data_IF_316275230106
#
_entry.id   IF_316275230106
#
_cell.length_a   1.000
_cell.length_b   1.000
_cell.length_c   1.000
_cell.angle_alpha   90.00
_cell.angle_beta   90.00
_cell.angle_gamma   90.00
#
_symmetry.space_group_name_H-M   'P 1'
#
loop_
_entity.id
_entity.type
_entity.pdbx_description
1 polymer ?
#
# COMPACT_ATOMS: atom_id res chain seq x y z
N UNK A 1 45.96 -31.49 36.07
CA UNK A 1 45.06 -31.05 35.14
C UNK A 1 43.63 -30.68 35.25
N UNK A 2 43.67 -29.16 34.90
CA UNK A 2 42.05 -28.69 35.42
C UNK A 2 41.28 -28.60 34.06
N UNK A 3 40.11 -29.21 33.90
CA UNK A 3 39.31 -28.66 32.53
C UNK A 3 38.41 -27.67 32.66
N UNK A 4 38.66 -26.51 32.05
CA UNK A 4 37.74 -25.55 32.02
C UNK A 4 36.78 -25.39 31.23
N UNK A 5 35.74 -25.07 31.79
CA UNK A 5 34.57 -25.25 30.99
C UNK A 5 33.82 -23.98 30.72
N UNK A 6 33.94 -23.70 29.05
CA UNK A 6 33.48 -22.61 28.74
C UNK A 6 32.34 -22.81 28.78
N UNK A 7 30.85 -22.03 29.53
CA UNK A 7 29.68 -21.58 29.47
C UNK A 7 29.57 -20.85 28.30
N UNK A 8 29.28 -21.63 27.05
CA UNK A 8 28.28 -20.37 26.24
C UNK A 8 27.10 -19.91 26.24
N UNK A 9 27.24 -18.70 27.10
CA UNK A 9 25.98 -17.99 27.15
C UNK A 9 25.41 -17.73 25.78
N UNK A 10 24.68 -18.83 25.71
CA UNK A 10 23.22 -18.35 24.63
C UNK A 10 22.37 -17.32 25.05
N UNK A 11 22.81 -15.73 24.20
CA UNK A 11 21.74 -15.16 24.44
C UNK A 11 20.49 -15.23 23.59
N UNK A 12 19.76 -15.47 24.43
CA UNK A 12 18.59 -16.01 23.79
C UNK A 12 17.66 -14.23 23.33
N UNK A 13 17.80 -14.00 22.15
CA UNK A 13 17.19 -12.83 21.08
C UNK A 13 15.50 -13.52 21.37
N UNK A 14 14.59 -12.55 21.60
CA UNK A 14 13.80 -12.74 21.44
C UNK A 14 13.00 -12.30 20.13
N UNK A 15 13.03 -13.69 19.54
CA UNK A 15 12.14 -13.63 18.26
C UNK A 15 10.58 -13.18 18.77
N UNK A 16 9.92 -12.28 19.07
CA UNK A 16 8.28 -12.43 19.89
C UNK A 16 8.39 -10.49 19.43
N UNK A 17 8.32 -10.48 17.74
CA UNK A 17 7.74 -9.16 17.28
C UNK A 17 7.50 -9.17 15.80
N UNK A 18 7.48 -10.42 14.67
CA UNK A 18 7.17 -10.80 13.32
C UNK A 18 5.84 -10.65 13.04
N UNK A 19 4.91 -11.35 14.01
CA UNK A 19 3.75 -11.66 13.35
C UNK A 19 2.63 -10.42 13.80
N UNK A 20 3.05 -9.32 14.56
CA UNK A 20 2.10 -8.34 14.84
C UNK A 20 2.60 -7.24 14.32
N UNK A 21 3.82 -7.45 13.56
CA UNK A 21 3.98 -6.02 12.78
C UNK A 21 4.15 -6.19 11.72
N UNK A 22 3.99 -7.32 11.33
CA UNK A 22 3.04 -7.62 9.69
C UNK A 22 2.01 -7.09 9.48
N UNK A 23 1.24 -7.78 10.54
CA UNK A 23 -0.58 -7.63 10.23
C UNK A 23 -0.48 -6.06 10.60
N UNK A 24 -0.23 -5.14 11.19
CA UNK A 24 0.16 -3.88 11.21
C UNK A 24 0.11 -3.32 9.95
N UNK A 25 1.34 -3.52 9.12
CA UNK A 25 1.82 -3.35 8.07
C UNK A 25 0.97 -3.42 6.61
N UNK A 26 -0.18 -4.72 6.79
CA UNK A 26 -0.65 -4.87 6.04
C UNK A 26 -2.10 -4.35 6.17
N UNK A 27 -2.58 -4.08 7.40
CA UNK A 27 -3.54 -3.26 7.44
C UNK A 27 -3.53 -2.11 7.47
N UNK A 28 -1.96 -1.36 7.58
CA UNK A 28 -2.03 0.22 6.94
C UNK A 28 -1.98 0.53 5.04
N UNK A 29 -1.80 -0.51 4.58
CA UNK A 29 -1.42 -1.03 3.47
C UNK A 29 -3.12 -0.80 2.63
N UNK A 30 -3.62 -1.76 3.22
CA UNK A 30 -5.20 -1.93 2.93
C UNK A 30 -6.19 -0.21 3.10
N UNK A 31 -5.92 -0.02 4.18
CA UNK A 31 -6.28 1.28 4.42
C UNK A 31 -5.88 2.99 3.44
N UNK A 32 -4.45 3.01 3.11
CA UNK A 32 -3.74 3.91 2.00
C UNK A 32 -4.43 3.38 0.67
N UNK A 33 -4.62 1.99 0.57
CA UNK A 33 -5.80 1.77 -0.78
C UNK A 33 -7.09 2.28 -0.77
N UNK A 34 -7.71 1.95 0.41
CA UNK A 34 -9.03 2.80 0.26
C UNK A 34 -8.98 4.23 0.28
N UNK A 35 -8.28 5.33 1.08
CA UNK A 35 -8.05 6.26 1.15
C UNK A 35 -8.15 6.99 -0.25
N UNK A 36 -7.00 6.23 -1.54
CA UNK A 36 -6.69 6.48 -2.87
C UNK A 36 -8.04 6.49 -3.48
N UNK A 37 -8.82 5.26 -3.37
CA UNK A 37 -10.40 4.94 -3.76
C UNK A 37 -11.07 6.14 -3.54
N UNK A 38 -10.88 6.79 -2.43
CA UNK A 38 -12.10 7.67 -1.76
C UNK A 38 -11.70 9.06 -2.75
N UNK A 39 -10.19 9.27 -2.79
CA UNK A 39 -9.69 10.29 -3.41
C UNK A 39 -9.95 10.61 -4.80
N UNK A 40 -9.77 9.57 -5.08
CA UNK A 40 -10.12 9.34 -6.80
C UNK A 40 -11.78 9.74 -7.07
N UNK A 41 -12.42 9.25 -6.28
CA UNK A 41 -13.89 9.95 -6.52
C UNK A 41 -14.58 10.81 -6.48
N UNK A 42 -13.76 11.37 -4.86
CA UNK A 42 -14.18 13.19 -4.54
C UNK A 42 -13.61 13.78 -5.74
N UNK A 43 -12.35 13.58 -5.91
CA UNK A 43 -11.82 14.44 -7.42
C UNK A 43 -12.62 14.20 -8.56
N UNK A 44 -13.22 13.30 -9.28
CA UNK A 44 -14.29 12.93 -10.10
C UNK A 44 -15.54 13.86 -10.00
N UNK A 45 -15.89 13.69 -8.69
CA UNK A 45 -17.23 14.38 -8.47
C UNK A 45 -16.70 15.78 -8.23
N UNK A 46 -15.99 16.67 -7.71
CA UNK A 46 -15.21 17.95 -8.22
C UNK A 46 -15.30 18.67 -9.18
N UNK A 47 -14.80 17.89 -10.47
CA UNK A 47 -14.45 18.19 -12.03
C UNK A 47 -15.59 17.92 -12.56
N UNK A 48 -16.64 17.07 -12.34
CA UNK A 48 -18.21 17.23 -12.71
C UNK A 48 -19.05 18.82 -12.55
N UNK A 49 -18.45 18.93 -10.98
CA UNK A 49 -19.17 19.97 -10.74
C UNK A 49 -18.24 21.51 -11.51
N UNK A 50 -16.53 21.58 -11.58
CA UNK A 50 -16.04 22.39 -11.98
C UNK A 50 -16.78 22.73 -13.64
N UNK A 51 -16.72 21.92 -14.41
CA UNK A 51 -17.72 21.50 -15.72
C UNK A 51 -19.04 22.56 -16.00
N UNK A 52 -19.86 22.41 -14.73
CA UNK A 52 -21.00 22.51 -14.69
C UNK A 52 -21.25 23.72 -14.42
N UNK A 53 -20.51 24.19 -13.37
CA UNK A 53 -20.69 25.98 -13.23
C UNK A 53 -19.75 26.81 -14.29
N UNK A 54 -18.59 25.95 -14.96
CA UNK A 54 -18.31 26.51 -16.20
C UNK A 54 -19.18 26.83 -17.37
N UNK A 55 -19.84 25.71 -17.45
CA UNK A 55 -20.79 25.81 -18.76
C UNK A 55 -22.14 26.89 -18.51
N UNK A 56 -22.33 26.88 -17.18
CA UNK A 56 -23.06 28.21 -16.72
C UNK A 56 -22.89 29.70 -16.73
N UNK A 57 -21.27 30.09 -16.61
CA UNK A 57 -20.75 30.56 -16.66
C UNK A 57 -20.49 31.47 -18.51
N UNK A 58 -20.04 30.18 -18.82
CA UNK A 58 -20.06 30.41 -20.68
C UNK A 58 -21.51 30.64 -21.08
N UNK A 59 -22.23 30.48 -20.69
CA UNK A 59 -23.90 30.98 -21.05
C UNK A 59 -24.04 32.20 -20.94
N UNK A 60 -23.17 32.95 -20.08
CA UNK A 60 -23.79 34.38 -19.91
C UNK A 60 -22.97 35.03 -20.95
N UNK A 61 -21.66 34.44 -21.29
CA UNK A 61 -20.33 35.56 -22.14
C UNK A 61 -20.29 34.89 -23.50
N UNK A 62 -21.08 36.02 -23.99
CA UNK A 62 -20.38 35.63 -26.43
C UNK A 62 -19.09 36.16 -25.99
N UNK A 63 -18.13 35.82 -26.98
CA UNK A 63 -17.09 36.64 -27.48
C UNK A 63 -15.63 36.05 -27.33
N UNK A 64 -14.70 36.67 -27.22
CA UNK A 64 -13.35 36.44 -27.08
C UNK A 64 -13.22 35.68 -25.54
N UNK A 65 -13.69 36.30 -24.51
CA UNK A 65 -13.89 35.69 -23.48
C UNK A 65 -14.17 34.20 -23.56
N UNK A 66 -15.03 33.55 -24.10
CA UNK A 66 -15.42 32.24 -24.34
C UNK A 66 -13.83 31.70 -24.74
N UNK A 67 -13.50 32.16 -25.86
CA UNK A 67 -12.15 31.47 -25.96
C UNK A 67 -11.08 30.89 -25.31
N UNK A 68 -10.81 31.82 -24.26
CA UNK A 68 -9.47 32.12 -23.31
C UNK A 68 -10.12 30.93 -22.45
N UNK A 69 -12.14 31.18 -21.97
CA UNK A 69 -12.38 29.91 -21.41
C UNK A 69 -11.98 28.55 -21.58
N UNK A 70 -12.48 28.12 -23.32
CA UNK A 70 -11.87 26.99 -23.58
C UNK A 70 -10.80 26.24 -23.54
N UNK A 71 -10.03 27.14 -23.40
CA UNK A 71 -8.62 26.85 -23.51
C UNK A 71 -8.35 26.61 -21.77
N UNK A 72 -8.39 26.87 -21.12
CA UNK A 72 -8.64 26.90 -19.74
C UNK A 72 -9.04 25.86 -19.38
N UNK A 73 -10.62 25.38 -19.85
CA UNK A 73 -11.34 23.83 -19.48
C UNK A 73 -10.43 23.17 -20.08
N UNK A 74 -9.65 22.90 -21.64
CA UNK A 74 -9.07 21.76 -21.99
C UNK A 74 -7.66 21.81 -21.37
N UNK A 75 -6.80 22.59 -20.75
CA UNK A 75 -6.08 22.31 -20.02
C UNK A 75 -6.50 21.92 -18.27
N UNK A 76 -7.56 22.23 -17.52
CA UNK A 76 -7.66 21.47 -16.44
C UNK A 76 -8.20 20.35 -17.08
N UNK A 77 -9.08 19.98 -17.61
CA UNK A 77 -9.51 18.20 -18.15
C UNK A 77 -8.09 17.92 -18.55
N UNK A 78 -7.12 17.75 -18.77
CA UNK A 78 -5.42 17.32 -19.68
C UNK A 78 -4.67 17.33 -18.11
N UNK A 79 -5.04 18.62 -16.76
CA UNK A 79 -4.69 18.29 -15.76
C UNK A 79 -4.83 17.05 -14.76
N UNK A 80 -6.38 17.18 -14.91
CA UNK A 80 -7.00 16.26 -14.13
C UNK A 80 -7.31 14.93 -14.82
N UNK A 81 -7.00 14.30 -16.13
CA UNK A 81 -6.75 12.95 -16.55
C UNK A 81 -5.36 12.56 -16.13
N UNK A 82 -4.67 13.15 -16.06
CA UNK A 82 -2.89 13.13 -15.65
C UNK A 82 -2.94 13.20 -13.78
N UNK A 83 -3.79 13.29 -13.26
CA UNK A 83 -3.90 13.06 -11.85
C UNK A 83 -4.27 11.75 -11.81
N UNK A 84 -5.42 11.38 -12.51
CA UNK A 84 -6.59 10.43 -12.11
C UNK A 84 -5.51 9.18 -12.20
N UNK A 85 -4.27 9.32 -13.55
CA UNK A 85 -3.59 8.14 -14.33
C UNK A 85 -2.42 8.19 -12.68
N UNK A 86 -1.93 9.49 -12.63
CA UNK A 86 -1.03 9.03 -11.38
C UNK A 86 -1.88 8.01 -10.28
N UNK A 87 -2.55 8.66 -9.84
CA UNK A 87 -3.51 7.96 -8.66
C UNK A 87 -3.95 6.24 -8.58
N UNK A 88 -4.16 6.26 -9.83
CA UNK A 88 -4.38 4.37 -10.71
C UNK A 88 -2.81 3.75 -10.17
N UNK A 89 -2.05 4.78 -10.84
CA UNK A 89 -0.32 3.56 -10.89
C UNK A 89 0.32 4.11 -9.75
N UNK A 90 -0.21 4.84 -8.17
CA UNK A 90 -0.37 4.70 -7.10
C UNK A 90 -1.22 3.44 -6.69
N UNK A 91 -2.12 3.21 -6.84
CA UNK A 91 -3.23 2.42 -6.38
C UNK A 91 -2.78 0.66 -6.79
N UNK A 92 -1.53 0.73 -8.03
CA UNK A 92 -1.28 -0.67 -8.48
C UNK A 92 0.08 -0.51 -8.00
N UNK A 93 1.21 0.30 -7.68
CA UNK A 93 2.44 -0.01 -6.55
C UNK A 93 1.78 -0.57 -5.19
N UNK A 94 0.48 0.20 -4.76
CA UNK A 94 0.15 -0.28 -3.00
C UNK A 94 -0.38 -1.52 -3.24
N UNK A 95 -1.15 -1.93 -3.81
CA UNK A 95 -1.39 -3.42 -4.25
C UNK A 95 -0.49 -4.39 -4.68
N UNK A 96 0.22 -4.45 -5.56
CA UNK A 96 1.64 -4.68 -5.61
C UNK A 96 2.49 -5.33 -4.33
N UNK A 97 2.88 -4.11 -3.82
CA UNK A 97 3.04 -4.17 -2.49
C UNK A 97 2.37 -5.12 -1.39
N UNK A 98 0.44 -4.64 -1.28
CA UNK A 98 0.28 -5.54 -0.86
C UNK A 98 0.30 -7.36 -0.85
N UNK A 99 0.52 -7.33 -2.15
CA UNK A 99 0.81 -9.11 -2.54
C UNK A 99 1.97 -9.41 -2.21
N UNK A 100 3.19 -8.43 -2.65
CA UNK A 100 4.33 -9.04 -1.79
C UNK A 100 4.81 -9.04 -0.59
N UNK A 101 3.93 -8.70 -0.01
CA UNK A 101 4.07 -8.70 1.25
C UNK A 101 3.18 -10.14 2.12
N UNK A 102 2.44 -10.47 1.63
CA UNK A 102 1.20 -11.39 1.90
C UNK A 102 2.01 -13.06 1.53
N UNK A 103 2.70 -12.54 0.41
CA UNK A 103 3.73 -13.63 -0.27
C UNK A 103 4.79 -14.20 0.83
N UNK A 104 5.61 -13.36 1.04
CA UNK A 104 6.41 -13.37 2.36
C UNK A 104 6.17 -13.68 3.38
N UNK A 105 5.13 -13.33 3.57
CA UNK A 105 4.52 -13.85 4.90
C UNK A 105 4.06 -15.50 5.29
N UNK A 106 3.47 -16.20 3.88
CA UNK A 106 3.44 -17.25 3.93
C UNK A 106 4.57 -18.29 3.33
N UNK A 107 5.55 -17.51 2.83
CA UNK A 107 7.04 -18.55 2.85
C UNK A 107 7.85 -18.76 4.32
N UNK A 108 7.35 -17.62 5.26
CA UNK A 108 8.35 -17.37 6.55
C UNK A 108 7.13 -18.27 7.31
N UNK A 109 5.98 -18.06 7.43
CA UNK A 109 5.28 -19.25 8.16
C UNK A 109 5.14 -20.93 7.78
N UNK A 110 5.63 -20.81 6.61
CA UNK A 110 5.79 -22.61 6.04
C UNK A 110 7.34 -22.94 6.50
N UNK A 111 8.34 -22.00 6.35
CA UNK A 111 9.60 -22.00 7.29
C UNK A 111 9.51 -22.62 8.63
N UNK A 112 8.71 -21.49 9.63
CA UNK A 112 8.55 -21.92 11.10
C UNK A 112 7.91 -23.55 11.28
N UNK A 113 7.01 -23.61 10.39
CA UNK A 113 6.09 -24.93 10.63
C UNK A 113 7.19 -25.61 10.38
N UNK A 114 8.08 -25.83 9.15
CA UNK A 114 8.93 -27.00 8.76
C UNK A 114 10.48 -26.84 10.36
N UNK A 115 10.69 -26.19 10.59
CA UNK A 115 11.63 -25.68 11.47
C UNK A 115 11.15 -26.14 13.15
N UNK A 116 9.90 -25.95 13.52
CA UNK A 116 9.15 -26.64 14.40
C UNK A 116 8.90 -28.38 14.27
N UNK A 117 8.58 -28.91 13.28
CA UNK A 117 8.48 -30.24 13.01
C UNK A 117 10.13 -31.01 13.10
N UNK A 118 10.95 -30.48 12.82
CA UNK A 118 12.65 -30.73 13.11
C UNK A 118 12.56 -30.70 14.18
N UNK A 119 12.45 -29.83 14.94
CA UNK A 119 12.75 -29.66 16.67
C UNK A 119 11.66 -30.60 17.46
N UNK A 120 11.32 -30.94 16.98
CA UNK A 120 9.78 -32.13 17.81
C UNK A 120 10.57 -33.64 17.14
N UNK A 121 10.95 -33.93 15.63
CA UNK A 121 11.60 -35.47 15.62
C UNK A 121 13.15 -35.27 16.52
N UNK A 122 13.77 -34.44 16.46
CA UNK A 122 14.93 -34.67 17.16
C UNK A 122 15.12 -34.82 18.44
N UNK A 123 13.39 -34.43 19.72
CA UNK A 123 13.44 -34.92 21.13
C UNK A 123 12.69 -36.38 21.13
N UNK A 124 12.80 -37.21 20.31
CA UNK A 124 12.26 -38.24 20.23
C UNK A 124 13.17 -39.61 20.03
N UNK A 125 13.80 -39.27 19.01
CA UNK A 125 14.98 -40.06 19.33
C UNK A 125 15.80 -39.70 19.81
N UNK A 126 15.84 -39.29 20.97
CA UNK A 126 16.95 -39.49 22.41
C UNK A 126 16.71 -40.32 23.62
N UNK A 127 15.74 -41.12 23.73
CA UNK A 127 15.48 -41.90 24.84
C UNK A 127 15.26 -43.47 24.29
#
# INVERSE_FOLDING_TARGET
MASVYVTVEGRRGTMSGSGKDLNVTSGEITGLSKQIDKFQSELSSRITSLNSVVDQIQAGWKGAASQEYDRVQKDLNLRLRNVQRDLENLQNLVKMSADGFDAQETERIQTFRKAEASQGSSAILSI
#
